data_IF_880819118377
#
_entry.id   IF_880819118377
#
_cell.length_a   1.000
_cell.length_b   1.000
_cell.length_c   1.000
_cell.angle_alpha   90.00
_cell.angle_beta   90.00
_cell.angle_gamma   90.00
#
_symmetry.space_group_name_H-M   'P 1'
#
loop_
_entity.id
_entity.type
_entity.pdbx_description
1 polymer ?
#
# COMPACT_ATOMS: atom_id res chain seq x y z
N UNK A 1 -25.63 -6.21 11.98
CA UNK A 1 -24.26 -6.46 11.95
C UNK A 1 -23.70 -5.78 11.39
N UNK A 2 -22.35 -4.93 12.04
CA UNK A 2 -21.43 -4.59 11.13
C UNK A 2 -20.51 -5.17 10.13
N UNK A 3 -21.17 -4.69 8.83
CA UNK A 3 -19.70 -6.19 8.29
C UNK A 3 -18.26 -5.47 8.21
N UNK A 4 -17.42 -6.33 8.31
CA UNK A 4 -16.09 -6.14 7.98
C UNK A 4 -15.52 -6.53 6.82
N UNK A 5 -14.72 -5.14 5.91
CA UNK A 5 -14.72 -5.80 4.77
C UNK A 5 -12.71 -5.31 4.72
N UNK A 6 -12.58 -6.80 4.13
CA UNK A 6 -10.92 -7.20 4.27
C UNK A 6 -10.16 -6.78 3.02
N UNK A 7 -9.55 -5.19 2.71
CA UNK A 7 -8.91 -4.96 1.66
C UNK A 7 -7.45 -5.36 1.50
N UNK A 8 -7.13 -5.69 1.92
CA UNK A 8 -5.78 -6.40 2.35
C UNK A 8 -5.18 -7.39 3.09
N UNK A 9 -4.40 -8.60 3.05
CA UNK A 9 -3.45 -9.07 3.92
C UNK A 9 -2.47 -8.83 4.63
N UNK A 10 -1.88 -9.27 5.25
CA UNK A 10 -0.66 -8.80 6.23
C UNK A 10 0.68 -9.25 5.07
N UNK A 11 0.56 -9.95 4.50
CA UNK A 11 2.22 -10.22 3.11
C UNK A 11 0.63 -10.78 1.76
N UNK A 12 -0.17 -10.04 1.62
CA UNK A 12 -1.26 -10.47 0.70
C UNK A 12 -1.69 -8.90 0.09
N UNK A 13 -1.16 -8.32 -1.00
CA UNK A 13 -1.96 -7.16 -1.69
C UNK A 13 -2.62 -7.56 -2.78
N UNK A 14 -3.98 -8.11 -2.56
CA UNK A 14 -4.68 -8.35 -3.57
C UNK A 14 -4.62 -7.60 -5.00
N UNK A 15 -5.17 -7.60 -6.10
CA UNK A 15 -5.76 -6.72 -7.09
C UNK A 15 -6.85 -6.26 -6.56
N UNK A 16 -7.63 -4.79 -6.20
CA UNK A 16 -8.39 -5.22 -6.11
C UNK A 16 -9.41 -5.31 -7.36
N UNK A 17 -10.67 -5.98 -6.32
CA UNK A 17 -11.93 -6.21 -7.60
C UNK A 17 -12.48 -5.05 -7.43
N UNK A 18 -13.13 -5.30 -8.84
CA UNK A 18 -13.79 -4.50 -9.37
C UNK A 18 -14.62 -3.07 -9.00
N UNK A 19 -14.42 -3.09 -7.54
CA UNK A 19 -15.12 -1.74 -7.11
C UNK A 19 -14.28 -0.64 -6.33
N UNK A 20 -15.47 0.11 -6.41
CA UNK A 20 -14.64 1.31 -5.93
C UNK A 20 -13.79 1.36 -4.67
N UNK A 21 -13.93 0.90 -3.72
CA UNK A 21 -13.29 1.13 -2.51
C UNK A 21 -12.31 0.67 -2.56
N UNK A 22 -12.41 -0.86 -3.17
CA UNK A 22 -11.01 -1.71 -3.20
C UNK A 22 -9.95 -1.41 -4.27
N UNK A 23 -10.44 -0.45 -5.06
CA UNK A 23 -9.71 0.29 -6.22
C UNK A 23 -9.18 1.59 -5.22
N UNK A 24 -9.86 2.25 -4.52
CA UNK A 24 -9.37 3.38 -3.93
C UNK A 24 -8.75 2.91 -2.57
N UNK A 25 -8.97 1.93 -2.02
CA UNK A 25 -7.59 1.36 -0.98
C UNK A 25 -6.46 1.46 -1.49
N UNK A 26 -6.41 0.66 -2.58
CA UNK A 26 -5.13 0.26 -3.26
C UNK A 26 -4.33 1.10 -3.68
N UNK A 27 -5.62 2.19 -4.41
CA UNK A 27 -4.29 3.52 -4.48
C UNK A 27 -3.82 4.63 -3.27
N UNK A 28 -4.78 4.54 -2.32
CA UNK A 28 -3.90 4.37 -1.01
C UNK A 28 -3.10 4.05 -0.55
N UNK A 29 -2.32 2.98 -0.67
CA UNK A 29 -1.56 2.06 0.07
C UNK A 29 -0.44 2.49 -1.04
N UNK A 30 -0.39 2.43 -2.37
CA UNK A 30 0.68 2.97 -3.63
C UNK A 30 1.05 4.35 -2.98
N UNK A 31 -0.11 5.71 -3.00
CA UNK A 31 0.49 6.84 -2.56
C UNK A 31 1.12 6.61 -0.82
N UNK A 32 0.99 6.21 -0.31
CA UNK A 32 1.45 5.95 0.97
C UNK A 32 3.16 5.44 0.57
N UNK A 33 3.20 4.56 -0.10
CA UNK A 33 4.60 3.73 -0.91
C UNK A 33 5.15 5.22 -1.46
N UNK A 34 4.76 5.46 -2.23
CA UNK A 34 5.58 6.74 -3.15
C UNK A 34 5.96 7.95 -2.35
N UNK A 35 4.66 8.15 -1.39
CA UNK A 35 5.16 9.56 -0.76
C UNK A 35 6.38 9.52 0.27
N UNK A 36 5.80 8.46 1.22
CA UNK A 36 7.28 8.11 1.97
C UNK A 36 8.78 7.70 1.62
N UNK A 37 8.70 7.64 0.01
CA UNK A 37 10.13 7.40 -0.53
C UNK A 37 10.16 6.34 -0.75
N UNK A 38 9.76 4.96 -0.72
CA UNK A 38 9.51 3.61 -0.93
C UNK A 38 9.60 3.07 0.49
N UNK A 39 10.06 3.53 1.76
CA UNK A 39 9.88 3.01 3.43
C UNK A 39 9.21 3.11 3.71
N UNK A 40 7.56 3.12 3.38
CA UNK A 40 6.49 2.64 4.19
C UNK A 40 5.45 2.29 3.39
N UNK A 41 5.07 1.60 3.64
CA UNK A 41 3.28 0.84 2.55
C UNK A 41 2.36 0.30 3.86
N UNK A 42 1.14 0.74 3.88
CA UNK A 42 0.06 0.36 4.51
C UNK A 42 -0.31 -1.45 4.00
N UNK A 43 -0.53 -1.96 5.20
CA UNK A 43 -1.21 -3.62 5.16
C UNK A 43 -1.95 -3.78 6.06
N UNK A 44 -2.26 -5.46 5.66
CA UNK A 44 -4.04 -5.97 6.44
C UNK A 44 -4.78 -4.79 6.59
N UNK A 45 -5.02 -3.78 5.53
CA UNK A 45 -6.16 -2.82 5.70
C UNK A 45 -7.26 -3.40 5.16
N UNK A 46 -8.25 -2.78 6.95
CA UNK A 46 -9.74 -3.84 6.74
C UNK A 46 -10.49 -2.60 7.08
N UNK A 47 -11.67 -2.33 7.37
CA UNK A 47 -13.02 -1.38 7.26
C UNK A 47 -14.07 -1.63 6.95
N UNK A 48 -15.28 -1.01 7.88
CA UNK A 48 -16.67 -1.15 8.09
C UNK A 48 -17.19 0.05 7.72
N UNK A 49 -18.53 -0.31 7.02
CA UNK A 49 -19.21 0.61 6.42
C UNK A 49 -19.85 1.81 7.39
N UNK A 50 -19.69 2.71 7.56
CA UNK A 50 -20.02 3.76 8.71
C UNK A 50 -20.64 4.96 8.35
N UNK A 51 -21.90 5.77 8.74
CA UNK A 51 -21.76 7.25 8.75
C UNK A 51 -21.16 7.98 10.07
N UNK A 52 -20.40 8.78 9.20
CA UNK A 52 -20.07 9.74 10.41
C UNK A 52 -20.38 11.46 9.94
N UNK A 53 -21.01 11.88 11.01
CA UNK A 53 -21.37 13.26 10.57
C UNK A 53 -22.21 13.75 9.47
N UNK A 54 -23.40 12.45 9.26
CA UNK A 54 -23.96 12.51 7.85
C UNK A 54 -23.63 12.40 6.74
N UNK A 55 -21.96 11.84 6.39
CA UNK A 55 -21.39 11.07 5.46
C UNK A 55 -20.94 9.67 5.05
N UNK A 56 -21.65 8.98 4.75
CA UNK A 56 -21.39 7.51 4.56
C UNK A 56 -20.08 7.59 4.01
N UNK A 57 -19.20 6.26 4.61
CA UNK A 57 -18.15 6.05 4.08
C UNK A 57 -17.23 4.92 4.11
N UNK A 58 -15.95 3.90 4.30
CA UNK A 58 -15.18 3.29 5.07
C UNK A 58 -14.58 4.08 6.20
N UNK A 59 -14.75 3.41 7.26
CA UNK A 59 -13.72 3.82 8.57
C UNK A 59 -13.27 2.26 8.73
N UNK A 60 -11.54 2.63 8.38
CA UNK A 60 -10.04 1.95 8.64
C UNK A 60 -10.10 2.04 9.80
N UNK A 61 -9.59 0.89 10.47
CA UNK A 61 -9.48 0.51 11.64
C UNK A 61 -7.87 -0.94 11.77
N UNK A 62 -7.62 -0.97 12.60
CA UNK A 62 -6.13 -1.71 12.83
C UNK A 62 -5.15 -2.27 11.42
N UNK A 63 -4.62 -0.62 10.68
CA UNK A 63 -3.96 -0.79 9.79
C UNK A 63 -2.72 -1.00 10.61
N UNK A 64 -2.19 -2.02 9.22
CA UNK A 64 -0.13 -2.64 9.86
C UNK A 64 0.34 -1.88 9.21
N UNK A 65 1.57 -1.97 9.23
CA UNK A 65 2.27 -1.43 8.47
C UNK A 65 4.01 -2.18 8.08
N UNK A 66 4.37 -1.97 6.35
CA UNK A 66 5.76 -2.70 6.44
C UNK A 66 6.91 -1.69 6.37
N UNK A 67 8.16 -1.76 6.98
CA UNK A 67 9.29 -0.01 7.27
C UNK A 67 10.17 -1.04 6.65
N UNK A 68 11.29 -0.26 5.88
CA UNK A 68 12.16 -0.44 5.41
C UNK A 68 13.37 -1.06 6.49
N UNK A 69 12.74 -0.76 7.61
CA UNK A 69 13.36 -0.80 9.16
C UNK A 69 12.70 -2.02 9.96
N UNK A 70 11.70 -2.72 9.71
CA UNK A 70 11.27 -3.59 10.40
C UNK A 70 10.54 -3.37 11.53
N UNK A 71 10.52 -2.19 12.00
CA UNK A 71 10.60 -1.46 13.54
C UNK A 71 8.96 -1.06 13.83
N UNK A 72 7.99 -0.98 12.72
CA UNK A 72 6.71 -0.29 13.14
C UNK A 72 5.40 -1.03 13.95
N UNK A 73 5.57 -2.92 14.41
CA UNK A 73 5.45 -3.23 15.23
C UNK A 73 5.60 -4.89 14.87
N UNK A 74 4.66 -6.09 15.63
CA UNK A 74 4.72 -7.43 15.49
C UNK A 74 4.54 -7.97 13.97
N UNK A 75 3.69 -6.66 13.20
CA UNK A 75 3.47 -7.48 11.87
C UNK A 75 4.23 -6.56 10.85
N UNK A 76 4.92 -6.23 11.26
CA UNK A 76 6.10 -5.14 10.05
C UNK A 76 7.05 -6.40 9.88
N UNK A 77 6.89 -6.61 8.30
CA UNK A 77 7.60 -7.66 7.47
C UNK A 77 8.65 -7.18 6.87
N UNK A 78 9.26 -5.84 6.94
CA UNK A 78 9.95 -5.21 6.54
C UNK A 78 10.10 -5.07 5.01
N UNK A 79 11.10 -5.04 4.84
CA UNK A 79 11.71 -5.33 3.38
C UNK A 79 10.85 -6.58 2.37
N UNK A 80 10.50 -7.92 2.95
CA UNK A 80 10.12 -8.58 2.44
C UNK A 80 8.71 -8.26 2.18
N UNK A 81 7.85 -7.42 2.83
CA UNK A 81 6.23 -7.02 3.03
C UNK A 81 6.02 -5.98 2.27
N UNK A 82 7.84 -5.38 2.23
CA UNK A 82 7.38 -4.16 0.72
C UNK A 82 7.92 -5.23 -0.63
N UNK A 83 8.36 -5.99 -0.61
CA UNK A 83 8.72 -6.60 -1.85
C UNK A 83 7.23 -7.13 -2.24
N UNK A 84 6.70 -7.79 -1.38
CA UNK A 84 5.52 -8.17 -1.68
C UNK A 84 4.27 -7.18 -1.56
N UNK A 85 4.40 -6.28 -1.56
CA UNK A 85 3.64 -5.46 -1.85
C UNK A 85 3.53 -5.05 -3.30
N UNK A 86 4.47 -4.45 -3.74
CA UNK A 86 5.14 -4.23 -5.00
C UNK A 86 4.96 -5.60 -6.18
N UNK A 87 5.23 -7.04 -5.73
CA UNK A 87 4.89 -8.26 -6.53
C UNK A 87 3.31 -7.80 -6.91
N UNK A 88 2.63 -7.76 -6.05
CA UNK A 88 0.79 -8.08 -6.22
C UNK A 88 0.47 -6.58 -6.61
N UNK A 89 0.68 -5.44 -6.34
CA UNK A 89 -0.01 -4.15 -6.69
C UNK A 89 -0.35 -4.19 -7.65
N UNK A 90 -1.19 -3.75 -8.61
CA UNK A 90 -1.91 -3.43 -10.18
C UNK A 90 -2.05 -2.20 -9.78
N UNK A 91 -1.73 -1.40 -10.28
CA UNK A 91 -2.41 0.17 -10.81
C UNK A 91 -3.58 -0.07 -11.41
N UNK A 92 -4.44 0.67 -11.10
CA UNK A 92 -5.59 1.42 -11.90
C UNK A 92 -6.02 2.98 -11.78
N UNK A 93 -7.12 3.11 -12.19
CA UNK A 93 -6.99 4.84 -12.49
C UNK A 93 -7.00 5.83 -11.68
N UNK A 94 -7.56 5.35 -10.32
CA UNK A 94 -7.37 5.93 -9.39
C UNK A 94 -5.33 6.13 -9.18
N UNK A 95 -5.16 5.30 -9.58
CA UNK A 95 -3.39 5.40 -9.18
C UNK A 95 -2.92 6.28 -10.18
N UNK A 96 -3.66 5.91 -11.68
CA UNK A 96 -3.31 7.18 -12.75
C UNK A 96 -3.79 8.14 -12.66
N UNK A 97 -5.01 8.48 -12.10
CA UNK A 97 -5.30 9.70 -11.53
C UNK A 97 -4.94 10.68 -10.60
N UNK A 98 -4.21 9.88 -9.87
CA UNK A 98 -3.28 10.25 -8.77
C UNK A 98 -1.94 11.31 -9.08
N UNK A 99 -1.39 10.15 -10.43
CA UNK A 99 0.01 10.58 -11.35
C UNK A 99 1.26 9.46 -10.24
N UNK A 100 0.63 8.66 -9.86
CA UNK A 100 1.44 7.35 -9.27
C UNK A 100 2.08 6.53 -10.53
N UNK A 101 3.27 6.17 -10.47
CA UNK A 101 3.87 5.94 -11.53
C UNK A 101 3.92 3.66 -10.88
N UNK A 102 3.70 3.12 -12.31
CA UNK A 102 3.69 1.57 -12.19
C UNK A 102 4.52 1.02 -10.83
N UNK A 103 4.36 0.29 -10.10
CA UNK A 103 5.08 -0.60 -9.56
C UNK A 103 6.29 -1.26 -9.86
N UNK A 104 5.31 -1.84 -11.08
CA UNK A 104 5.93 -3.06 -12.44
C UNK A 104 6.74 -2.52 -13.39
N UNK A 105 8.12 -2.02 -13.20
CA UNK A 105 8.90 -1.50 -14.45
C UNK A 105 10.26 -0.97 -13.44
N UNK A 106 10.74 -1.33 -12.40
CA UNK A 106 12.19 -1.21 -11.96
C UNK A 106 12.79 -2.25 -12.08
N UNK A 107 13.45 -2.89 -13.12
CA UNK A 107 14.54 -3.77 -13.07
C UNK A 107 15.95 -2.56 -12.55
N UNK A 108 16.25 -3.33 -11.83
CA UNK A 108 17.96 -3.09 -10.94
C UNK A 108 18.25 -1.10 -10.80
N UNK A 109 17.47 -0.56 -9.47
CA UNK A 109 18.15 1.08 -9.54
C UNK A 109 18.78 0.82 -8.47
N UNK A 110 20.06 -0.44 -8.17
CA UNK A 110 21.45 -0.60 -7.33
C UNK A 110 22.24 -0.54 -8.42
N UNK A 111 22.84 0.56 -8.77
CA UNK A 111 24.18 0.53 -9.13
C UNK A 111 24.71 2.11 -9.70
N UNK A 112 24.73 2.98 -8.97
CA UNK A 112 25.13 3.97 -8.95
C UNK A 112 25.41 4.98 -7.63
N UNK A 113 26.39 4.41 -6.70
CA UNK A 113 27.09 5.37 -6.44
C UNK A 113 27.97 4.31 -6.00
N UNK A 114 29.38 3.99 -6.80
CA UNK A 114 30.49 3.99 -6.33
C UNK A 114 31.12 4.91 -7.41
N UNK A 115 32.65 5.35 -6.59
CA UNK A 115 33.43 5.72 -7.47
C UNK A 115 33.84 7.12 -8.05
N UNK A 116 33.08 8.34 -7.60
CA UNK A 116 34.53 9.13 -7.84
C UNK A 116 35.48 9.29 -7.18
N UNK A 117 36.07 9.08 -7.14
CA UNK A 117 37.75 9.55 -6.08
C UNK A 117 37.96 10.33 -7.27
N UNK A 118 38.33 11.63 -6.27
CA UNK A 118 39.61 12.37 -6.54
C UNK A 118 39.07 13.55 -5.05
#
# INVERSE_FOLDING_TARGET
TTTVIKFSGMMQHPPPTNDKHGITIAAFAHFVFEFSGHKLVFADIQGSPMTVDGHDGIILFDVMTHTDTGHSGIGDHGKDGISSFIEHHKCDYICTGMGLLPLADTESHDDLVSDEVL
#
